data_IF_145614147768
#
_entry.id   IF_145614147768
#
_cell.length_a   1.000
_cell.length_b   1.000
_cell.length_c   1.000
_cell.angle_alpha   90.00
_cell.angle_beta   90.00
_cell.angle_gamma   90.00
#
_symmetry.space_group_name_H-M   'P 1'
#
loop_
_entity.id
_entity.type
_entity.pdbx_description
1 polymer ?
#
# COMPACT_ATOMS: atom_id res chain seq x y z
N UNK A 1 -35.70 80.65 -49.06
CA UNK A 1 -34.75 80.94 -48.04
C UNK A 1 -34.20 79.99 -47.05
N UNK A 2 -33.26 79.33 -47.41
CA UNK A 2 -32.03 78.96 -46.61
C UNK A 2 -32.18 78.44 -45.57
N UNK A 3 -31.52 77.03 -45.07
CA UNK A 3 -30.42 77.08 -44.08
C UNK A 3 -29.77 75.97 -44.39
N UNK A 4 -28.77 75.54 -45.01
CA UNK A 4 -27.89 74.07 -44.61
C UNK A 4 -27.56 73.63 -42.60
N UNK A 5 -27.79 72.61 -42.85
CA UNK A 5 -27.17 71.83 -41.60
C UNK A 5 -26.34 70.75 -42.09
N UNK A 6 -25.65 70.67 -42.00
CA UNK A 6 -24.61 69.34 -42.42
C UNK A 6 -24.25 68.68 -41.21
N UNK A 7 -24.65 67.26 -41.02
CA UNK A 7 -24.15 66.57 -40.05
C UNK A 7 -23.36 65.79 -39.87
N UNK A 8 -22.25 65.72 -38.87
CA UNK A 8 -21.01 65.12 -39.36
C UNK A 8 -21.11 63.65 -38.29
N UNK A 9 -20.86 62.87 -39.66
CA UNK A 9 -20.70 61.61 -38.97
C UNK A 9 -19.65 60.93 -38.33
N UNK A 10 -19.39 61.11 -36.96
CA UNK A 10 -18.46 60.48 -36.17
C UNK A 10 -18.29 58.80 -36.11
N UNK A 11 -17.64 58.07 -36.80
CA UNK A 11 -17.62 57.07 -37.10
C UNK A 11 -16.52 56.73 -35.50
N UNK A 12 -16.75 56.18 -34.57
CA UNK A 12 -16.30 55.79 -33.13
C UNK A 12 -15.92 54.12 -33.58
N UNK A 13 -14.51 54.08 -33.68
CA UNK A 13 -13.69 52.92 -33.56
C UNK A 13 -13.62 52.46 -32.14
N UNK A 14 -14.84 51.50 -31.60
CA UNK A 14 -14.10 50.48 -31.17
C UNK A 14 -13.64 49.90 -31.38
N UNK A 15 -12.38 50.16 -30.66
CA UNK A 15 -10.72 49.68 -30.53
C UNK A 15 -11.56 47.87 -29.36
N UNK A 16 -12.10 46.81 -29.64
CA UNK A 16 -12.19 45.48 -28.57
C UNK A 16 -10.24 45.23 -28.16
N UNK A 17 -10.13 45.80 -27.03
CA UNK A 17 -9.22 45.62 -26.09
C UNK A 17 -9.70 44.17 -25.48
N UNK A 18 -9.48 43.12 -26.41
CA UNK A 18 -9.77 41.51 -25.37
C UNK A 18 -8.67 41.72 -24.08
N UNK A 19 -8.86 41.30 -22.65
CA UNK A 19 -7.84 40.85 -22.22
C UNK A 19 -7.57 40.15 -22.88
N UNK A 20 -5.75 40.51 -22.53
CA UNK A 20 -4.75 40.04 -22.67
C UNK A 20 -4.36 38.89 -21.60
N UNK A 21 -4.47 37.63 -21.89
CA UNK A 21 -3.89 36.29 -21.34
C UNK A 21 -2.53 36.84 -20.58
N UNK A 22 -2.09 37.19 -19.59
CA UNK A 22 -1.24 37.24 -19.03
C UNK A 22 -0.76 35.92 -18.91
N UNK A 23 0.34 35.61 -19.64
CA UNK A 23 1.29 34.75 -19.97
C UNK A 23 2.13 35.19 -19.18
N UNK A 24 1.74 34.01 -18.05
CA UNK A 24 2.84 33.65 -16.62
C UNK A 24 3.95 33.26 -16.90
N UNK A 25 4.99 34.06 -17.52
CA UNK A 25 6.63 34.27 -18.05
C UNK A 25 7.53 33.49 -17.25
N UNK A 26 6.93 32.65 -15.85
CA UNK A 26 7.30 31.55 -15.08
C UNK A 26 7.44 30.08 -15.65
N UNK A 27 6.32 30.16 -16.13
CA UNK A 27 5.78 28.96 -16.26
C UNK A 27 5.51 28.76 -17.79
N UNK A 28 7.10 28.27 -18.98
CA UNK A 28 7.13 28.66 -20.00
C UNK A 28 6.43 27.05 -20.78
N UNK A 29 5.86 27.20 -21.64
CA UNK A 29 5.00 26.42 -22.62
C UNK A 29 6.41 25.12 -23.16
N UNK A 30 6.40 24.26 -23.01
CA UNK A 30 7.27 23.36 -23.93
C UNK A 30 7.13 22.59 -25.26
N UNK A 31 5.94 21.94 -24.81
CA UNK A 31 5.12 21.73 -26.16
C UNK A 31 3.30 21.90 -26.62
N UNK A 32 3.19 22.00 -27.85
CA UNK A 32 2.09 22.29 -28.00
C UNK A 32 1.32 20.98 -29.03
N UNK A 33 0.22 20.46 -28.82
CA UNK A 33 -0.63 19.77 -29.50
C UNK A 33 -2.20 20.07 -29.95
N UNK A 34 -2.10 20.52 -30.81
CA UNK A 34 -3.79 21.16 -30.79
C UNK A 34 -4.31 22.19 -30.09
N UNK A 35 -4.69 22.16 -29.26
CA UNK A 35 -5.51 22.90 -28.01
C UNK A 35 -4.83 22.42 -26.54
N UNK A 36 -4.01 21.58 -26.92
CA UNK A 36 -3.09 20.76 -25.21
C UNK A 36 -1.70 21.28 -25.29
N UNK A 37 -1.31 22.11 -24.40
CA UNK A 37 -0.02 22.68 -23.72
C UNK A 37 0.75 21.95 -22.77
N UNK A 38 2.03 21.23 -23.07
CA UNK A 38 3.14 21.29 -21.68
C UNK A 38 3.48 22.43 -21.61
N UNK A 39 3.57 21.85 -19.65
CA UNK A 39 4.32 23.59 -19.24
C UNK A 39 5.29 22.64 -18.93
N UNK A 40 6.10 23.65 -18.39
CA UNK A 40 7.41 23.32 -16.81
C UNK A 40 7.23 23.00 -15.84
N UNK A 41 5.82 23.66 -15.37
CA UNK A 41 5.26 23.28 -14.30
C UNK A 41 4.95 21.81 -14.06
N UNK A 42 4.84 21.30 -15.02
CA UNK A 42 4.11 19.77 -15.09
C UNK A 42 5.42 18.35 -14.91
N UNK A 43 6.64 19.01 -15.23
CA UNK A 43 7.93 18.20 -15.08
C UNK A 43 8.34 18.57 -13.67
N UNK A 44 7.66 19.07 -12.61
CA UNK A 44 8.19 19.44 -11.39
C UNK A 44 8.33 18.29 -10.28
N UNK A 45 9.70 18.05 -9.85
CA UNK A 45 10.13 16.63 -9.54
C UNK A 45 11.06 15.64 -10.29
N UNK A 46 10.45 16.04 -11.70
CA UNK A 46 11.20 14.42 -12.65
C UNK A 46 13.02 15.31 -12.98
N UNK A 47 13.31 16.44 -11.80
CA UNK A 47 14.52 16.93 -12.04
C UNK A 47 15.41 15.70 -11.31
N UNK A 48 16.71 15.00 -11.32
CA UNK A 48 17.94 14.73 -10.22
C UNK A 48 18.13 16.26 -9.53
N UNK A 49 18.85 15.60 -7.90
CA UNK A 49 18.75 16.58 -7.18
C UNK A 49 20.17 17.37 -8.00
N UNK A 50 20.85 18.31 -8.51
CA UNK A 50 22.13 18.98 -8.91
C UNK A 50 22.20 18.78 -10.22
N UNK A 51 21.73 18.50 -10.84
CA UNK A 51 21.14 18.22 -12.50
C UNK A 51 21.35 19.89 -12.92
N UNK A 52 22.66 19.25 -14.16
CA UNK A 52 23.30 20.85 -14.87
C UNK A 52 21.61 21.21 -15.57
N UNK A 53 22.00 22.44 -16.36
CA UNK A 53 21.18 23.02 -17.05
C UNK A 53 21.02 22.01 -18.59
N UNK A 54 22.33 21.84 -19.16
CA UNK A 54 22.32 20.64 -19.79
C UNK A 54 21.76 19.44 -19.79
N UNK A 55 21.96 18.85 -19.07
CA UNK A 55 21.04 17.40 -18.32
C UNK A 55 19.41 17.78 -18.38
N UNK A 56 19.14 19.03 -17.91
CA UNK A 56 17.61 19.27 -17.45
C UNK A 56 16.98 19.38 -19.00
N UNK A 57 18.26 20.30 -20.07
CA UNK A 57 17.67 20.50 -21.47
C UNK A 57 17.22 18.68 -22.10
N UNK A 58 17.86 17.97 -22.18
CA UNK A 58 17.93 16.90 -22.41
C UNK A 58 16.68 15.79 -22.06
N UNK A 59 16.40 16.22 -20.22
CA UNK A 59 15.38 15.62 -19.90
C UNK A 59 14.11 16.38 -20.49
N UNK A 60 13.82 17.45 -20.40
CA UNK A 60 12.52 18.37 -21.53
C UNK A 60 12.51 17.83 -22.89
N UNK A 61 13.65 17.85 -22.92
CA UNK A 61 13.38 17.82 -24.89
C UNK A 61 12.85 15.89 -24.63
N UNK A 62 13.50 15.01 -24.21
CA UNK A 62 12.79 13.73 -24.15
C UNK A 62 11.54 13.32 -23.63
N UNK A 63 11.18 14.35 -22.43
CA UNK A 63 10.06 14.58 -21.86
C UNK A 63 9.06 14.81 -22.97
N UNK A 64 9.10 16.19 -23.56
CA UNK A 64 7.86 16.57 -24.40
C UNK A 64 7.56 15.78 -25.24
N UNK A 65 9.06 15.40 -26.51
CA UNK A 65 8.86 14.25 -27.75
C UNK A 65 7.98 13.22 -26.79
N UNK A 66 7.61 12.71 -25.78
CA UNK A 66 7.23 11.52 -25.57
C UNK A 66 5.55 12.33 -25.15
N UNK A 67 5.53 13.12 -24.38
CA UNK A 67 4.30 13.76 -24.31
C UNK A 67 3.72 13.82 -25.57
N UNK A 68 4.42 14.71 -26.72
CA UNK A 68 3.91 15.38 -27.30
C UNK A 68 3.14 13.49 -28.42
N UNK A 69 3.42 12.65 -28.11
CA UNK A 69 3.22 11.47 -28.91
C UNK A 69 1.81 10.84 -28.68
N UNK A 70 2.33 10.79 -27.09
CA UNK A 70 1.00 10.45 -26.41
C UNK A 70 -0.34 11.69 -26.11
N UNK A 71 -0.03 12.71 -26.65
CA UNK A 71 -1.31 14.09 -26.99
C UNK A 71 -1.56 13.53 -28.13
N UNK A 72 -0.77 13.33 -29.18
CA UNK A 72 -1.43 13.25 -30.67
C UNK A 72 -2.45 11.66 -30.94
N UNK A 73 -2.01 10.76 -29.88
CA UNK A 73 -2.67 9.61 -29.87
C UNK A 73 -3.96 9.49 -29.36
N UNK A 74 -3.48 10.31 -28.03
CA UNK A 74 -4.89 10.68 -27.39
C UNK A 74 -6.17 11.72 -28.30
N UNK A 75 -5.30 12.58 -28.90
CA UNK A 75 -6.40 13.22 -29.91
C UNK A 75 -7.43 12.22 -30.87
N UNK A 76 -6.32 11.46 -31.58
CA UNK A 76 -6.97 10.54 -32.64
C UNK A 76 -7.95 9.54 -32.45
N UNK A 77 -7.04 8.86 -30.69
CA UNK A 77 -8.52 8.17 -29.90
C UNK A 77 -10.07 8.76 -29.70
N UNK A 78 -9.97 10.49 -29.22
CA UNK A 78 -11.14 11.68 -29.16
C UNK A 78 -11.52 10.97 -30.50
N UNK A 79 -10.88 11.53 -31.66
CA UNK A 79 -11.99 11.28 -32.42
C UNK A 79 -12.47 9.95 -33.60
N UNK A 80 -11.93 9.07 -32.80
CA UNK A 80 -12.50 7.87 -33.19
C UNK A 80 -12.88 6.87 -31.89
N UNK A 81 -13.37 7.69 -31.24
CA UNK A 81 -14.29 6.95 -30.10
C UNK A 81 -15.06 5.88 -30.17
N UNK A 82 -15.87 4.71 -29.88
CA UNK A 82 -17.08 4.04 -30.54
C UNK A 82 -18.07 5.18 -30.39
N UNK A 83 -18.88 4.66 -31.19
CA UNK A 83 -20.13 5.91 -30.79
C UNK A 83 -20.85 5.79 -29.75
N UNK A 84 -21.32 4.29 -29.13
CA UNK A 84 -21.76 3.39 -27.93
C UNK A 84 -21.06 3.62 -26.85
N UNK A 85 -19.68 4.18 -26.99
CA UNK A 85 -19.06 4.66 -25.21
C UNK A 85 -19.74 5.92 -25.32
N UNK A 86 -20.34 5.87 -23.75
CA UNK A 86 -20.67 7.18 -22.90
C UNK A 86 -19.77 7.57 -22.25
N UNK A 87 -18.49 8.03 -22.47
CA UNK A 87 -17.29 8.68 -21.52
C UNK A 87 -17.53 9.29 -20.72
N UNK A 88 -18.77 10.81 -21.20
CA UNK A 88 -19.09 11.58 -20.42
C UNK A 88 -20.25 11.01 -18.88
N UNK A 89 -20.48 9.61 -19.08
CA UNK A 89 -21.05 8.96 -17.81
C UNK A 89 -20.22 7.99 -17.06
N UNK A 90 -19.26 7.59 -18.08
CA UNK A 90 -18.32 7.49 -17.22
C UNK A 90 -16.84 8.08 -16.54
N UNK A 91 -17.08 8.77 -16.68
CA UNK A 91 -16.08 10.30 -15.82
C UNK A 91 -17.05 10.37 -15.21
N UNK A 92 -18.50 11.15 -14.87
CA UNK A 92 -19.33 11.10 -14.05
C UNK A 92 -18.96 10.26 -12.72
N UNK A 93 -19.41 8.66 -13.11
CA UNK A 93 -19.81 7.50 -12.29
C UNK A 93 -18.18 7.30 -11.60
N UNK A 94 -16.99 7.88 -12.60
CA UNK A 94 -15.42 7.18 -11.85
C UNK A 94 -15.78 8.63 -10.74
N UNK A 95 -15.93 10.27 -11.02
CA UNK A 95 -15.88 11.15 -10.11
C UNK A 95 -16.85 10.98 -9.12
N UNK A 96 -17.79 10.09 -9.34
CA UNK A 96 -18.36 9.85 -7.99
C UNK A 96 -18.23 9.25 -6.99
N UNK A 97 -17.46 7.95 -8.08
CA UNK A 97 -16.69 6.95 -6.62
C UNK A 97 -15.54 7.50 -6.60
N UNK A 98 -15.04 8.01 -6.86
CA UNK A 98 -13.69 8.81 -5.98
C UNK A 98 -14.22 9.37 -4.54
N UNK A 99 -15.43 10.58 -4.80
CA UNK A 99 -15.79 11.46 -4.03
C UNK A 99 -16.10 10.46 -2.87
N UNK A 100 -16.90 9.55 -3.26
CA UNK A 100 -17.59 8.73 -2.21
C UNK A 100 -16.74 7.73 -1.37
N UNK A 101 -15.35 7.27 -1.75
CA UNK A 101 -14.29 6.49 -1.08
C UNK A 101 -13.77 7.55 -0.64
N UNK A 102 -13.34 8.61 -0.75
CA UNK A 102 -12.67 9.76 0.11
C UNK A 102 -12.89 9.81 0.93
N UNK A 103 -14.72 10.41 1.14
CA UNK A 103 -15.40 10.71 2.42
C UNK A 103 -15.64 9.36 3.51
N UNK A 104 -15.99 8.30 2.48
CA UNK A 104 -15.62 7.03 3.67
C UNK A 104 -14.67 6.86 4.23
N UNK A 105 -13.32 7.01 3.56
CA UNK A 105 -12.01 7.14 4.43
C UNK A 105 -11.78 8.25 5.35
N UNK A 106 -12.56 9.14 5.13
CA UNK A 106 -12.49 10.11 6.03
C UNK A 106 -13.53 9.76 7.35
N UNK A 107 -14.70 9.47 7.02
CA UNK A 107 -15.42 9.05 8.09
C UNK A 107 -14.92 7.70 8.90
N UNK A 108 -14.01 6.49 7.89
CA UNK A 108 -13.24 5.58 9.14
C UNK A 108 -12.20 6.38 9.86
N UNK A 109 -11.46 7.52 9.30
CA UNK A 109 -10.47 7.82 10.22
C UNK A 109 -11.13 8.64 11.32
N UNK A 110 -12.18 9.37 11.10
CA UNK A 110 -12.83 9.81 12.48
C UNK A 110 -13.57 8.90 13.52
N UNK A 111 -14.52 8.11 12.77
CA UNK A 111 -15.20 7.42 13.68
C UNK A 111 -14.68 6.08 14.23
N UNK A 112 -13.60 5.50 13.39
CA UNK A 112 -13.32 4.09 13.75
C UNK A 112 -12.49 3.66 15.61
N UNK A 113 -13.03 3.06 16.37
CA UNK A 113 -11.77 2.67 17.20
C UNK A 113 -11.13 1.57 16.90
N UNK A 114 -9.96 1.98 17.14
CA UNK A 114 -9.04 1.06 16.57
C UNK A 114 -8.06 0.53 17.87
N UNK A 115 -8.65 0.39 18.48
CA UNK A 115 -8.08 -0.19 19.77
C UNK A 115 -8.95 -1.48 20.31
N UNK A 116 -8.50 -2.66 20.63
CA UNK A 116 -8.66 -3.66 20.66
C UNK A 116 -7.76 -4.17 21.60
N UNK A 117 -8.95 -4.65 22.64
CA UNK A 117 -8.27 -5.14 23.94
C UNK A 117 -8.39 -6.89 23.81
N UNK A 118 -7.26 -7.61 24.48
CA UNK A 118 -6.57 -8.99 24.76
C UNK A 118 -8.11 -9.73 24.76
N UNK A 119 -9.35 -9.30 25.64
CA UNK A 119 -10.40 -9.82 25.96
C UNK A 119 -11.25 -9.83 24.95
N UNK A 120 -11.32 -9.17 23.69
CA UNK A 120 -12.18 -8.97 22.64
C UNK A 120 -11.36 -9.96 21.40
N UNK A 121 -10.25 -9.58 21.61
CA UNK A 121 -9.35 -10.32 21.16
C UNK A 121 -9.51 -11.94 21.23
N UNK A 122 -9.55 -12.51 22.13
CA UNK A 122 -9.92 -13.66 22.67
C UNK A 122 -11.45 -14.45 22.21
N UNK A 123 -12.63 -13.74 22.45
CA UNK A 123 -13.37 -13.53 22.25
C UNK A 123 -13.85 -14.22 20.71
N UNK A 124 -13.10 -13.13 19.79
CA UNK A 124 -13.46 -13.26 18.73
C UNK A 124 -12.51 -14.56 18.06
N UNK A 125 -11.47 -14.93 18.60
CA UNK A 125 -11.11 -15.82 17.53
C UNK A 125 -11.59 -17.16 18.36
N UNK A 126 -12.17 -17.27 19.36
CA UNK A 126 -13.56 -18.21 19.91
C UNK A 126 -14.62 -18.59 18.96
N UNK A 127 -15.06 -17.80 18.90
CA UNK A 127 -15.77 -17.47 17.83
C UNK A 127 -15.67 -17.89 16.45
N UNK A 128 -14.65 -17.65 16.07
CA UNK A 128 -14.15 -17.85 14.58
C UNK A 128 -13.03 -18.65 14.15
N UNK A 129 -12.40 -19.76 15.37
CA UNK A 129 -11.25 -19.99 15.09
C UNK A 129 -11.37 -21.57 13.74
N UNK A 130 -12.48 -21.72 13.48
CA UNK A 130 -12.92 -22.73 12.64
C UNK A 130 -12.15 -21.86 10.98
N UNK A 131 -12.09 -20.68 11.02
CA UNK A 131 -11.28 -20.53 9.74
C UNK A 131 -10.01 -20.31 9.92
N UNK A 132 -9.26 -20.46 11.03
CA UNK A 132 -7.82 -20.19 10.96
C UNK A 132 -7.00 -21.50 11.15
N UNK A 133 -7.34 -22.33 9.71
CA UNK A 133 -6.80 -23.75 9.45
C UNK A 133 -5.50 -23.46 9.12
N UNK A 134 -4.50 -24.62 9.73
CA UNK A 134 -3.53 -24.30 9.00
C UNK A 134 -3.33 -25.13 7.38
N UNK A 135 -2.62 -24.04 6.53
CA UNK A 135 -2.31 -24.28 5.22
C UNK A 135 -0.94 -25.76 5.26
N UNK A 136 -0.03 -24.94 5.98
CA UNK A 136 1.78 -25.52 5.98
C UNK A 136 1.73 -25.76 8.01
N UNK A 137 2.77 -26.57 8.04
CA UNK A 137 2.94 -27.12 9.55
C UNK A 137 3.24 -25.71 9.84
N UNK A 138 3.35 -25.09 11.34
CA UNK A 138 4.08 -24.00 12.38
C UNK A 138 4.32 -25.24 13.62
N UNK A 139 5.81 -24.45 13.43
CA UNK A 139 7.03 -24.79 14.52
C UNK A 139 6.88 -23.62 15.20
N UNK A 140 7.18 -24.15 16.91
CA UNK A 140 7.96 -22.88 17.91
C UNK A 140 9.40 -23.73 17.82
N UNK A 141 10.10 -22.60 17.68
CA UNK A 141 11.59 -23.22 17.66
C UNK A 141 12.42 -22.12 18.17
N UNK A 142 13.78 -22.28 18.13
CA UNK A 142 14.54 -21.29 17.79
C UNK A 142 15.43 -21.62 16.65
N UNK A 143 16.16 -20.96 16.19
CA UNK A 143 16.60 -20.93 14.67
C UNK A 143 18.12 -19.97 14.58
N UNK A 144 18.83 -20.10 14.08
CA UNK A 144 20.38 -18.99 13.89
C UNK A 144 20.78 -19.83 12.70
N UNK A 145 20.94 -18.61 11.89
CA UNK A 145 22.54 -18.94 10.70
C UNK A 145 23.62 -17.89 11.10
N UNK A 146 24.73 -18.20 10.82
CA UNK A 146 26.00 -17.68 11.07
C UNK A 146 27.06 -17.51 10.15
N UNK A 147 27.52 -16.52 9.87
CA UNK A 147 28.74 -17.22 9.25
C UNK A 147 29.69 -18.59 9.35
N UNK A 148 30.25 -18.89 8.36
CA UNK A 148 31.52 -19.77 8.60
C UNK A 148 33.01 -19.29 8.14
N UNK A 149 33.71 -19.23 8.46
CA UNK A 149 34.22 -19.89 9.98
C UNK A 149 33.58 -19.14 11.05
N UNK A 150 32.70 -19.63 12.04
CA UNK A 150 31.85 -19.32 12.94
C UNK A 150 32.82 -18.52 14.18
N UNK A 151 32.60 -17.15 14.13
CA UNK A 151 32.95 -16.29 14.98
C UNK A 151 32.71 -16.98 16.57
N UNK A 152 34.10 -16.27 17.26
CA UNK A 152 33.27 -17.03 19.19
C UNK A 152 32.82 -18.78 19.11
N UNK A 153 33.05 -19.55 18.35
CA UNK A 153 32.29 -20.51 18.29
C UNK A 153 32.00 -21.56 19.53
N UNK A 154 33.05 -21.70 20.40
CA UNK A 154 32.90 -22.32 21.45
C UNK A 154 32.28 -21.31 22.56
N UNK A 155 32.27 -20.27 22.67
CA UNK A 155 31.02 -19.57 23.42
C UNK A 155 29.79 -19.98 22.91
N UNK A 156 29.76 -19.51 21.85
CA UNK A 156 28.00 -19.64 21.36
C UNK A 156 27.82 -21.22 21.11
N UNK A 157 28.25 -22.49 21.18
CA UNK A 157 27.80 -23.73 21.45
C UNK A 157 27.39 -23.47 23.16
N UNK A 158 28.42 -23.43 23.84
CA UNK A 158 28.23 -23.04 25.28
C UNK A 158 26.30 -22.41 25.75
N UNK A 159 26.42 -21.13 24.97
CA UNK A 159 25.03 -20.42 25.25
C UNK A 159 23.78 -21.28 24.30
N UNK A 160 23.98 -22.20 23.22
CA UNK A 160 23.07 -22.60 22.59
C UNK A 160 22.70 -23.86 23.49
N UNK A 161 23.66 -24.55 24.07
CA UNK A 161 23.51 -25.62 25.06
C UNK A 161 22.57 -25.44 26.40
N UNK A 162 22.87 -24.32 27.18
CA UNK A 162 22.77 -24.04 28.54
C UNK A 162 21.16 -24.00 28.74
N UNK A 163 20.63 -22.87 28.22
CA UNK A 163 19.18 -22.42 27.59
C UNK A 163 18.92 -22.04 29.15
N UNK A 164 19.76 -21.42 29.90
CA UNK A 164 19.43 -20.45 30.92
C UNK A 164 18.85 -18.96 30.30
N UNK A 165 17.96 -18.50 31.39
CA UNK A 165 17.23 -17.11 30.95
C UNK A 165 18.44 -15.72 30.57
N UNK A 166 19.76 -15.91 31.66
CA UNK A 166 21.24 -14.64 31.06
C UNK A 166 21.60 -15.61 30.21
N UNK A 167 22.05 -17.00 29.60
CA UNK A 167 22.16 -17.49 28.28
C UNK A 167 21.64 -16.93 27.27
N UNK A 168 20.33 -17.09 27.54
CA UNK A 168 18.80 -16.56 26.49
C UNK A 168 19.70 -14.91 26.20
N UNK A 169 19.74 -14.18 27.01
CA UNK A 169 19.93 -12.98 26.63
C UNK A 169 21.65 -12.85 26.24
N UNK A 170 22.42 -13.52 26.28
CA UNK A 170 23.61 -13.32 25.89
C UNK A 170 23.96 -14.32 24.70
N UNK A 171 22.96 -15.24 24.33
CA UNK A 171 22.84 -15.66 23.14
C UNK A 171 22.12 -14.71 21.94
N UNK A 172 21.28 -13.52 22.26
CA UNK A 172 20.66 -12.56 21.86
C UNK A 172 21.70 -11.55 21.14
N UNK A 173 22.76 -11.45 22.13
CA UNK A 173 23.59 -10.25 22.03
C UNK A 173 24.63 -11.09 20.89
N UNK A 174 25.08 -12.08 20.77
CA UNK A 174 25.51 -13.02 19.98
C UNK A 174 25.01 -13.12 18.59
N UNK A 175 24.09 -13.38 18.46
CA UNK A 175 22.95 -13.56 17.24
C UNK A 175 23.03 -11.78 16.87
N UNK A 176 23.07 -10.68 17.44
CA UNK A 176 22.82 -8.99 16.52
C UNK A 176 23.95 -9.37 16.76
N UNK A 177 25.60 -9.51 16.80
CA UNK A 177 26.80 -9.02 16.75
C UNK A 177 27.02 -9.99 15.28
N UNK A 178 26.68 -11.37 14.73
CA UNK A 178 27.30 -12.54 14.52
C UNK A 178 26.34 -13.21 13.25
N UNK A 179 24.90 -13.08 13.72
CA UNK A 179 24.29 -13.91 12.94
C UNK A 179 23.60 -13.24 11.36
N UNK A 180 23.40 -14.12 10.93
CA UNK A 180 22.49 -13.26 9.57
C UNK A 180 21.18 -13.57 9.62
N UNK A 181 20.82 -14.46 10.27
CA UNK A 181 19.15 -14.87 10.61
C UNK A 181 19.33 -15.37 12.31
N UNK A 182 18.56 -14.72 13.00
CA UNK A 182 18.22 -15.46 14.67
C UNK A 182 16.61 -15.36 14.71
N UNK A 183 16.29 -16.26 14.99
CA UNK A 183 14.51 -16.46 15.42
C UNK A 183 14.93 -17.26 17.15
N UNK A 184 14.85 -16.27 17.92
CA UNK A 184 14.88 -16.41 19.32
C UNK A 184 14.21 -16.36 20.33
N UNK A 185 12.71 -16.41 19.60
CA UNK A 185 11.83 -15.87 20.58
C UNK A 185 10.92 -17.45 20.85
N UNK A 186 11.05 -17.81 22.18
CA UNK A 186 10.58 -19.29 22.24
C UNK A 186 9.33 -19.54 22.41
N UNK A 187 8.41 -18.10 22.28
CA UNK A 187 6.50 -18.27 22.67
C UNK A 187 6.38 -17.96 21.17
N UNK A 188 6.91 -17.38 19.93
CA UNK A 188 6.84 -17.59 18.48
C UNK A 188 6.70 -18.54 17.77
N UNK A 189 5.33 -18.63 17.10
CA UNK A 189 5.09 -19.26 15.92
C UNK A 189 5.41 -19.16 14.55
N UNK A 190 6.80 -19.97 14.01
CA UNK A 190 6.47 -20.00 12.36
C UNK A 190 6.52 -20.75 11.56
N UNK A 191 6.34 -20.87 10.55
CA UNK A 191 5.76 -21.55 9.38
C UNK A 191 7.29 -22.59 9.41
N UNK A 192 6.80 -23.71 9.06
CA UNK A 192 7.85 -24.47 9.10
C UNK A 192 8.42 -24.28 7.40
N UNK A 193 8.20 -23.73 6.71
CA UNK A 193 8.55 -23.55 5.28
C UNK A 193 9.41 -21.88 5.10
N UNK A 194 8.91 -21.37 5.69
CA UNK A 194 9.82 -20.70 6.49
C UNK A 194 11.09 -20.66 6.89
N UNK A 195 10.86 -21.62 7.51
CA UNK A 195 12.28 -21.95 8.55
C UNK A 195 13.17 -22.93 7.55
N UNK A 196 12.37 -23.60 6.49
CA UNK A 196 12.92 -24.74 5.46
C UNK A 196 13.66 -24.10 4.56
N UNK A 197 13.08 -22.30 4.61
CA UNK A 197 13.69 -21.73 3.56
C UNK A 197 15.07 -21.17 3.44
N UNK A 198 15.36 -21.23 5.19
CA UNK A 198 16.87 -20.62 5.24
C UNK A 198 17.69 -21.62 5.46
N UNK A 199 17.74 -23.24 5.26
CA UNK A 199 18.77 -23.69 5.60
C UNK A 199 18.62 -24.74 4.00
N UNK A 200 19.71 -25.21 3.90
CA UNK A 200 19.77 -26.29 2.37
C UNK A 200 18.84 -27.14 2.39
N UNK A 201 18.27 -27.67 1.12
CA UNK A 201 17.54 -27.78 0.48
C UNK A 201 17.50 -28.97 1.15
N UNK A 202 16.02 -29.79 1.53
CA UNK A 202 15.86 -30.95 2.23
C UNK A 202 16.20 -31.61 3.50
N UNK A 203 17.17 -30.23 4.04
CA UNK A 203 17.65 -30.65 5.63
C UNK A 203 16.41 -30.40 6.56
N UNK A 204 15.24 -29.60 6.56
CA UNK A 204 13.92 -29.71 7.38
C UNK A 204 12.75 -29.85 6.34
N UNK A 205 12.01 -30.80 6.45
CA UNK A 205 10.72 -30.65 5.56
C UNK A 205 9.52 -31.12 6.85
N UNK A 206 8.60 -31.21 6.57
CA UNK A 206 7.15 -31.98 7.13
C UNK A 206 7.36 -33.24 7.71
N UNK A 207 7.80 -34.37 6.68
CA UNK A 207 8.27 -35.43 7.19
C UNK A 207 9.04 -35.78 8.30
N UNK A 208 10.14 -35.02 8.10
CA UNK A 208 11.41 -34.99 8.93
C UNK A 208 11.32 -34.04 10.21
N UNK A 209 10.43 -33.05 10.44
CA UNK A 209 10.77 -32.34 11.51
C UNK A 209 10.51 -32.45 12.93
N UNK A 210 10.52 -33.96 12.88
CA UNK A 210 9.33 -34.61 14.14
C UNK A 210 10.92 -35.71 14.90
N UNK A 211 11.04 -35.96 13.58
CA UNK A 211 12.88 -36.56 13.96
C UNK A 211 14.29 -35.64 14.22
N UNK A 212 13.82 -34.54 13.67
CA UNK A 212 15.15 -33.96 13.32
C UNK A 212 14.49 -32.95 14.77
N UNK A 213 14.26 -32.76 15.87
CA UNK A 213 14.12 -31.57 16.69
C UNK A 213 15.11 -30.70 17.18
N UNK A 214 16.59 -31.41 16.86
CA UNK A 214 17.98 -30.45 17.40
C UNK A 214 18.85 -30.52 16.76
N UNK A 215 19.22 -29.68 16.04
CA UNK A 215 20.25 -30.16 14.99
C UNK A 215 21.66 -28.81 14.97
N UNK A 216 22.65 -29.08 14.37
CA UNK A 216 23.37 -28.12 14.15
C UNK A 216 24.67 -28.81 12.61
N UNK A 217 23.83 -27.76 11.99
CA UNK A 217 24.60 -28.15 10.33
C UNK A 217 25.41 -26.92 9.86
N UNK A 218 26.13 -27.62 8.93
CA UNK A 218 27.19 -26.37 8.15
C UNK A 218 27.36 -26.90 6.71
N UNK A 219 27.09 -25.97 5.82
CA UNK A 219 26.88 -26.26 4.04
C UNK A 219 28.10 -25.45 3.60
N UNK A 220 29.12 -25.00 4.54
CA UNK A 220 30.44 -24.58 4.12
C UNK A 220 30.50 -22.67 4.15
N UNK A 221 29.33 -22.34 3.93
CA UNK A 221 29.34 -21.16 4.13
C UNK A 221 28.88 -20.52 5.34
N UNK A 222 27.58 -21.06 5.88
CA UNK A 222 26.89 -20.97 7.24
C UNK A 222 26.86 -22.05 8.11
N UNK A 223 26.80 -21.98 9.12
CA UNK A 223 26.53 -23.12 9.90
C UNK A 223 24.87 -22.68 10.52
N UNK A 224 24.57 -23.75 10.76
CA UNK A 224 22.68 -23.55 11.25
C UNK A 224 22.60 -23.72 12.87
N UNK A 225 21.90 -23.36 13.46
CA UNK A 225 21.75 -23.93 14.70
C UNK A 225 19.90 -24.21 14.90
N UNK A 226 19.53 -25.19 15.23
CA UNK A 226 17.64 -25.54 15.04
C UNK A 226 17.26 -26.11 16.04
N UNK A 227 16.49 -25.62 16.95
CA UNK A 227 15.74 -26.57 18.48
C UNK A 227 14.68 -26.41 17.85
N UNK A 228 13.59 -27.80 18.12
CA UNK A 228 12.11 -27.31 18.20
C UNK A 228 11.78 -27.57 19.34
N UNK A 229 10.40 -26.82 20.18
CA UNK A 229 9.87 -26.78 21.04
C UNK A 229 8.44 -27.53 20.78
N UNK A 230 7.62 -26.79 19.71
CA UNK A 230 6.26 -27.63 19.22
C UNK A 230 6.21 -27.73 18.03
N UNK A 231 5.46 -28.28 17.74
CA UNK A 231 4.69 -28.61 16.26
C UNK A 231 2.92 -28.55 16.38
N UNK A 232 2.39 -27.61 15.28
CA UNK A 232 1.23 -27.86 14.86
C UNK A 232 1.13 -28.42 13.49
N UNK A 233 0.75 -29.53 13.10
CA UNK A 233 0.75 -29.83 12.13
C UNK A 233 -0.44 -29.46 10.96
N UNK A 234 -0.32 -29.65 9.62
CA UNK A 234 -1.54 -29.11 8.67
C UNK A 234 -2.94 -29.43 8.83
N UNK A 235 -3.80 -28.47 8.84
CA UNK A 235 -5.08 -28.82 8.88
C UNK A 235 -5.60 -28.56 10.73
N UNK A 236 -4.75 -28.79 11.17
CA UNK A 236 -5.05 -27.81 12.63
C UNK A 236 -5.42 -26.62 12.79
N UNK A 237 -5.93 -26.53 13.78
CA UNK A 237 -6.25 -24.91 14.16
C UNK A 237 -4.99 -24.35 14.35
N UNK A 238 -4.97 -22.84 14.36
CA UNK A 238 -3.55 -22.13 14.52
C UNK A 238 -4.16 -21.71 15.93
N UNK A 239 -3.23 -21.49 16.32
CA UNK A 239 -3.15 -20.29 17.72
C UNK A 239 -3.34 -19.56 17.93
N UNK A 240 -3.87 -18.89 18.81
CA UNK A 240 -4.11 -17.47 18.73
C UNK A 240 -2.79 -16.54 18.55
N UNK A 241 -1.93 -16.98 19.20
CA UNK A 241 -0.51 -16.20 18.74
C UNK A 241 0.19 -16.24 17.67
N UNK A 242 -0.19 -17.12 16.44
CA UNK A 242 0.04 -17.29 15.36
C UNK A 242 -0.58 -16.62 14.18
N UNK A 243 -2.02 -16.54 14.57
CA UNK A 243 -2.75 -15.47 13.89
C UNK A 243 -3.47 -14.01 14.46
N UNK A 244 -2.57 -13.58 15.46
CA UNK A 244 -3.07 -12.65 16.48
C UNK A 244 -3.17 -11.65 15.27
N UNK A 245 -2.35 -11.32 14.49
CA UNK A 245 -2.61 -10.00 13.83
C UNK A 245 -3.50 -11.05 12.28
N UNK A 246 -3.92 -11.47 12.08
CA UNK A 246 -4.78 -11.96 11.49
C UNK A 246 -6.42 -11.50 12.02
N UNK A 247 -6.39 -12.09 13.03
CA UNK A 247 -7.87 -11.67 14.26
C UNK A 247 -8.17 -9.80 14.02
N UNK A 248 -7.09 -9.97 14.45
CA UNK A 248 -6.74 -7.98 14.53
C UNK A 248 -7.54 -7.06 13.34
N UNK A 249 -7.17 -7.85 12.13
CA UNK A 249 -7.02 -7.42 10.87
C UNK A 249 -9.17 -7.59 10.54
N UNK A 250 -9.07 -8.62 10.79
CA UNK A 250 -10.44 -8.71 11.02
C UNK A 250 -11.81 -8.23 11.82
N UNK A 251 -11.30 -7.91 12.92
CA UNK A 251 -12.12 -7.09 13.76
C UNK A 251 -12.27 -5.53 13.12
N UNK A 252 -11.04 -5.22 12.96
CA UNK A 252 -11.03 -3.79 12.28
C UNK A 252 -11.59 -4.21 11.24
N UNK A 253 -11.67 -4.66 10.57
CA UNK A 253 -12.41 -4.80 8.96
C UNK A 253 -13.79 -4.81 9.25
N UNK A 254 -14.21 -6.16 10.33
CA UNK A 254 -15.74 -5.78 10.81
C UNK A 254 -16.22 -4.43 11.25
N UNK A 255 -15.60 -3.65 12.01
CA UNK A 255 -15.91 -2.39 12.65
C UNK A 255 -15.63 -1.26 11.76
N UNK A 256 -14.90 -1.34 10.77
CA UNK A 256 -15.29 -0.29 9.52
C UNK A 256 -16.52 -0.67 8.71
N UNK A 257 -16.24 -1.91 8.57
CA UNK A 257 -18.10 -1.95 8.25
C UNK A 257 -19.47 -1.52 9.14
N UNK A 258 -19.09 -1.21 10.01
CA UNK A 258 -20.49 -1.10 10.64
C UNK A 258 -19.96 0.38 10.52
N UNK A 259 -19.23 0.97 11.03
CA UNK A 259 -18.85 2.40 11.08
C UNK A 259 -19.77 3.04 9.68
N UNK A 260 -19.57 2.70 8.70
CA UNK A 260 -19.95 2.66 7.17
C UNK A 260 -21.23 2.40 6.78
N UNK A 261 -21.52 1.51 7.42
CA UNK A 261 -23.15 1.16 6.89
C UNK A 261 -23.96 2.23 8.21
N UNK A 262 -24.14 2.37 9.77
CA UNK A 262 -24.57 3.17 10.13
C UNK A 262 -24.15 4.48 9.79
N UNK A 263 -23.19 5.29 9.52
CA UNK A 263 -22.92 6.39 8.58
C UNK A 263 -23.94 6.84 7.42
N UNK A 264 -23.92 5.71 7.04
CA UNK A 264 -24.98 6.08 5.36
C UNK A 264 -26.25 5.98 5.97
N UNK A 265 -26.94 5.10 7.47
CA UNK A 265 -27.71 4.82 7.81
C UNK A 265 -28.61 6.51 8.44
N UNK A 266 -27.37 6.85 9.15
CA UNK A 266 -27.34 8.64 9.84
C UNK A 266 -27.64 9.34 8.64
N UNK A 267 -26.62 9.25 7.76
CA UNK A 267 -27.04 10.38 6.41
C UNK A 267 -28.45 10.49 5.83
N UNK A 268 -28.75 9.12 5.41
CA UNK A 268 -29.93 8.54 5.38
C UNK A 268 -31.38 9.23 5.81
N UNK A 269 -31.33 9.14 6.63
CA UNK A 269 -32.49 9.48 8.04
C UNK A 269 -32.15 11.03 7.89
N UNK A 270 -31.56 11.80 8.24
CA UNK A 270 -31.26 12.78 8.36
C UNK A 270 -32.02 13.46 6.92
N UNK A 271 -31.48 13.01 5.88
CA UNK A 271 -31.67 14.21 4.90
C UNK A 271 -33.47 13.81 4.51
N UNK A 272 -33.59 12.55 5.05
CA UNK A 272 -35.02 11.88 4.92
C UNK A 272 -35.92 13.08 5.88
N UNK A 273 -35.58 12.88 7.02
CA UNK A 273 -36.11 14.22 7.79
C UNK A 273 -36.05 15.95 7.37
N UNK A 274 -35.46 15.99 6.65
CA UNK A 274 -35.49 17.34 5.69
C UNK A 274 -35.88 17.29 4.72
N UNK A 275 -36.71 16.93 4.42
CA UNK A 275 -37.63 16.35 3.21
C UNK A 275 -36.68 16.70 1.93
N UNK A 276 -35.67 16.20 2.30
CA UNK A 276 -34.65 16.28 0.57
C UNK A 276 -34.41 15.20 0.14
N UNK A 277 -35.53 13.98 0.03
CA UNK A 277 -35.84 12.64 -0.86
C UNK A 277 -37.00 13.14 -0.94
N UNK A 278 -37.49 12.61 -2.42
CA UNK A 278 -38.66 12.18 -3.11
C UNK A 278 -38.73 10.43 -3.28
N UNK A 279 -39.69 9.97 -3.35
CA UNK A 279 -39.74 8.47 -4.09
C UNK A 279 -41.28 9.03 -5.09
N UNK A 280 -40.42 9.31 -6.55
CA UNK A 280 -41.72 8.84 -7.53
C UNK A 280 -42.17 7.48 -8.28
N UNK A 281 -41.97 6.54 -6.95
CA UNK A 281 -42.35 4.87 -7.08
C UNK A 281 -43.89 5.24 -6.95
N UNK A 282 -44.46 4.88 -8.51
CA UNK A 282 -46.08 4.39 -8.27
C UNK A 282 -46.39 3.32 -7.49
N UNK A 283 -46.96 3.28 -6.25
CA UNK A 283 -47.61 2.30 -5.42
C UNK A 283 -48.57 1.32 -6.40
#
# INVERSE_FOLDING_TARGET
MSKYLLAATAVLCLLRCGPAESTNTDDPVLARVHQRELRLSEMEGMFPDGATAADSAVIIEAFANRWARDAVLLWESEQNAPSDLNLDRLVRDYRASLVRSSYEEQLVSTKLDSSITQDELERFYDATQGQYQLETPIVRCLFMRVPYPTPEEESLQLLWNNGNPEDTAALRRYAHKYAEVALLDQTAWYGLDQIASQLPEGTLTADNVNTKREFTQLDGTNRYYFRLFDLRPRLEIAPLSYVENQVRRAILHGRKREVLEDSREEIFSRELRRDNIEFFTKR
#
